data_IF_264423218753
#
_entry.id   IF_264423218753
#
_cell.length_a   1.000
_cell.length_b   1.000
_cell.length_c   1.000
_cell.angle_alpha   90.00
_cell.angle_beta   90.00
_cell.angle_gamma   90.00
#
_symmetry.space_group_name_H-M   'P 1'
#
loop_
_entity.id
_entity.type
_entity.pdbx_description
1 polymer ?
#
# COMPACT_ATOMS: atom_id res chain seq x y z
N UNK A 1 7.31 13.16 18.58
CA UNK A 1 6.51 12.66 18.46
C UNK A 1 5.36 13.65 18.16
N UNK A 2 5.47 14.98 18.44
CA UNK A 2 4.60 15.83 17.82
C UNK A 2 5.20 16.29 16.44
N UNK A 3 6.60 15.98 16.66
CA UNK A 3 7.88 16.16 15.26
C UNK A 3 6.91 15.99 14.21
N UNK A 4 6.48 14.55 13.99
CA UNK A 4 5.92 14.10 12.77
C UNK A 4 4.93 15.04 12.52
N UNK A 5 3.93 15.75 13.44
CA UNK A 5 2.90 16.31 12.74
C UNK A 5 3.26 18.21 12.39
N UNK A 6 4.31 18.02 13.21
CA UNK A 6 4.71 19.41 12.44
C UNK A 6 5.16 19.51 11.15
N UNK A 7 5.93 18.56 10.88
CA UNK A 7 7.06 18.33 10.01
C UNK A 7 6.22 18.37 8.62
N UNK A 8 4.80 17.24 8.69
CA UNK A 8 3.94 16.90 7.90
C UNK A 8 4.46 15.73 6.81
N UNK A 9 5.75 15.70 6.89
CA UNK A 9 6.43 14.88 5.94
C UNK A 9 7.09 13.60 6.40
N UNK A 10 5.85 12.93 7.48
CA UNK A 10 6.17 11.70 8.25
C UNK A 10 4.58 10.89 7.83
N UNK A 11 4.63 10.04 6.76
CA UNK A 11 3.47 9.26 7.22
C UNK A 11 3.57 7.75 7.19
N UNK A 12 2.81 7.48 8.28
CA UNK A 12 2.97 6.20 8.66
C UNK A 12 2.20 5.40 9.03
N UNK A 13 2.07 3.90 8.60
CA UNK A 13 0.56 3.58 9.58
C UNK A 13 1.25 1.56 10.04
N UNK A 14 0.61 1.33 10.80
CA UNK A 14 0.22 0.41 11.21
C UNK A 14 -0.59 -0.54 11.30
N UNK A 15 -0.97 -2.09 11.30
CA UNK A 15 -2.15 -2.89 11.54
C UNK A 15 -1.51 -3.69 12.51
N UNK A 16 -2.93 -4.24 12.93
CA UNK A 16 -2.66 -5.28 14.08
C UNK A 16 -3.82 -6.22 13.82
N UNK A 17 -3.43 -7.25 14.26
CA UNK A 17 -4.45 -8.72 14.41
C UNK A 17 -4.34 -9.43 15.17
N UNK A 18 -5.24 -10.22 15.65
CA UNK A 18 -5.21 -11.41 16.31
C UNK A 18 -5.21 -12.30 16.03
N UNK A 19 -4.56 -13.58 16.60
CA UNK A 19 -4.19 -14.89 15.57
C UNK A 19 -5.49 -15.76 16.14
N UNK A 20 -5.30 -16.75 16.32
CA UNK A 20 -6.32 -17.59 15.98
C UNK A 20 -6.49 -18.32 17.75
N UNK A 21 -5.70 -17.71 18.14
CA UNK A 21 -5.23 -17.89 19.79
C UNK A 21 -5.68 -16.73 20.51
N UNK A 22 -5.93 -15.70 19.78
CA UNK A 22 -6.73 -14.53 20.20
C UNK A 22 -5.70 -13.43 20.79
N UNK A 23 -4.44 -13.43 20.05
CA UNK A 23 -3.16 -12.99 20.82
C UNK A 23 -3.13 -12.10 19.75
N UNK A 24 -2.78 -10.75 20.45
CA UNK A 24 -2.71 -8.99 19.49
C UNK A 24 -1.40 -9.05 19.12
N UNK A 25 -1.58 -9.16 17.52
CA UNK A 25 0.11 -8.68 17.06
C UNK A 25 0.30 -8.12 15.99
N UNK A 26 1.44 -7.69 15.52
CA UNK A 26 1.18 -6.43 14.46
C UNK A 26 1.60 -7.13 13.05
N UNK A 27 0.53 -6.88 12.22
CA UNK A 27 0.95 -7.56 11.27
C UNK A 27 1.78 -7.30 10.11
N UNK A 28 1.82 -5.78 9.74
CA UNK A 28 2.97 -4.38 9.26
C UNK A 28 3.16 -3.36 9.74
N UNK A 29 3.91 -2.55 9.45
CA UNK A 29 4.22 -0.98 9.64
C UNK A 29 4.73 -0.40 8.69
N UNK A 30 4.43 0.36 7.97
CA UNK A 30 4.94 1.23 7.27
C UNK A 30 5.20 2.25 7.48
N UNK A 31 5.67 3.47 6.65
CA UNK A 31 6.39 4.75 6.94
C UNK A 31 6.62 5.36 5.24
N UNK A 32 5.88 6.31 4.27
CA UNK A 32 6.23 7.05 3.55
C UNK A 32 7.27 8.78 3.88
N UNK A 33 7.94 9.41 3.31
CA UNK A 33 8.11 10.39 3.41
C UNK A 33 8.58 11.39 2.33
N UNK A 34 7.71 10.89 1.60
CA UNK A 34 8.37 11.10 0.16
C UNK A 34 7.59 12.87 -0.42
N UNK A 35 6.22 12.44 -0.66
CA UNK A 35 5.34 13.29 -1.46
C UNK A 35 3.94 12.98 -0.02
N UNK A 36 3.62 14.00 0.33
CA UNK A 36 2.89 13.84 1.63
C UNK A 36 1.52 13.51 0.91
N UNK A 37 1.12 14.51 -0.09
CA UNK A 37 -0.16 14.06 -0.64
C UNK A 37 -0.35 12.70 -1.45
N UNK A 38 1.07 12.09 -1.84
CA UNK A 38 0.89 10.90 -2.14
C UNK A 38 0.87 9.94 -1.11
N UNK A 39 1.71 10.11 -0.07
CA UNK A 39 2.57 9.24 0.77
C UNK A 39 1.35 8.24 1.57
N UNK A 40 0.62 9.03 1.62
CA UNK A 40 -0.93 8.42 2.71
C UNK A 40 -1.41 7.13 1.82
N UNK A 41 -1.63 7.09 0.86
CA UNK A 41 -1.93 6.25 0.01
C UNK A 41 -0.83 5.71 -0.91
N UNK A 42 0.31 5.40 -0.51
CA UNK A 42 1.00 4.55 -0.70
C UNK A 42 0.76 3.15 0.71
N UNK A 43 1.08 4.02 2.01
CA UNK A 43 0.30 3.57 3.30
C UNK A 43 -0.76 2.46 3.32
N UNK A 44 -2.04 3.39 2.76
CA UNK A 44 -3.37 2.94 2.46
C UNK A 44 -2.79 1.59 2.19
N UNK A 45 -2.41 1.47 0.75
CA UNK A 45 -2.41 0.36 0.04
C UNK A 45 -1.28 -0.60 0.85
N UNK A 46 -0.23 -0.07 1.37
CA UNK A 46 0.18 -1.69 2.21
C UNK A 46 -0.37 -1.94 3.29
N UNK A 47 -1.00 -1.33 4.02
CA UNK A 47 -1.66 -1.63 5.01
C UNK A 47 -3.64 -2.61 4.68
N UNK A 48 -3.85 -2.04 3.47
CA UNK A 48 -4.99 -3.29 3.05
C UNK A 48 -4.15 -4.04 2.56
N UNK A 49 -3.47 -4.09 1.89
CA UNK A 49 -2.74 -5.53 1.17
C UNK A 49 -2.05 -6.60 2.39
N UNK A 50 -1.67 -6.04 3.58
CA UNK A 50 -1.48 -6.85 4.55
C UNK A 50 -2.99 -7.26 5.87
N UNK A 51 -3.81 -6.38 5.37
CA UNK A 51 -4.92 -6.59 5.92
C UNK A 51 -5.66 -7.95 5.16
N UNK A 52 -5.85 -7.88 3.98
CA UNK A 52 -6.27 -9.18 2.81
C UNK A 52 -5.39 -10.37 3.48
N UNK A 53 -3.82 -10.08 3.60
CA UNK A 53 -3.13 -11.57 3.53
C UNK A 53 -3.17 -12.22 4.98
N UNK A 54 -3.61 -10.97 6.07
CA UNK A 54 -3.91 -11.47 7.34
C UNK A 54 -5.29 -12.25 7.40
N UNK A 55 -6.12 -11.90 6.87
CA UNK A 55 -7.45 -12.46 6.54
C UNK A 55 -7.41 -14.20 5.99
N UNK A 56 -6.61 -13.67 4.85
CA UNK A 56 -6.44 -15.09 4.47
C UNK A 56 -5.88 -16.26 5.47
N UNK A 57 -4.95 -15.82 6.12
CA UNK A 57 -4.84 -17.01 6.90
C UNK A 57 -5.51 -17.30 7.71
N UNK A 58 -6.58 -16.94 8.19
CA UNK A 58 -7.43 -16.49 9.32
C UNK A 58 -7.66 -15.98 10.40
N UNK A 59 -6.70 -14.96 10.29
CA UNK A 59 -6.27 -14.12 11.57
C UNK A 59 -7.73 -12.92 11.53
N UNK A 60 -7.88 -12.15 12.86
CA UNK A 60 -8.47 -11.81 12.71
C UNK A 60 -8.44 -10.08 12.89
N UNK A 61 -8.36 -9.11 11.38
CA UNK A 61 -8.22 -7.78 11.60
C UNK A 61 -8.70 -6.85 12.35
N UNK A 62 -8.19 -6.16 13.15
CA UNK A 62 -9.21 -5.26 13.76
C UNK A 62 -9.85 -4.10 13.28
N UNK A 63 -8.97 -3.37 12.32
CA UNK A 63 -9.46 -2.52 11.34
C UNK A 63 -10.41 -3.00 10.31
N UNK A 64 -11.67 -3.67 10.40
CA UNK A 64 -12.21 -4.50 9.30
C UNK A 64 -12.15 -3.00 7.86
N UNK A 65 -12.74 -1.90 7.90
CA UNK A 65 -12.81 -1.18 7.42
C UNK A 65 -11.55 -1.15 6.06
N UNK A 66 -10.54 -1.89 6.50
CA UNK A 66 -9.31 -1.65 5.36
C UNK A 66 -9.80 -3.00 4.39
N UNK A 67 -10.95 -4.10 4.80
CA UNK A 67 -10.64 -5.05 3.65
C UNK A 67 -11.91 -4.88 2.61
N UNK A 68 -12.50 -3.33 2.90
CA UNK A 68 -13.10 -2.91 1.73
C UNK A 68 -12.96 -2.24 0.75
N UNK A 69 -11.42 -1.88 1.21
CA UNK A 69 -11.18 -0.50 -0.12
C UNK A 69 -10.47 -1.35 -1.09
N UNK A 70 -10.50 -0.72 -2.28
CA UNK A 70 -9.97 -1.36 -3.68
C UNK A 70 -8.73 -1.01 -4.05
N UNK A 71 -8.16 -1.84 -4.23
CA UNK A 71 -6.71 -1.28 -4.10
C UNK A 71 -5.79 -1.56 -5.82
N UNK A 72 -7.07 -1.70 -6.22
CA UNK A 72 -6.30 -2.38 -7.98
C UNK A 72 -5.76 -1.08 -8.19
N UNK A 73 -4.46 -1.46 -9.05
CA UNK A 73 -3.85 -0.55 -9.75
C UNK A 73 -4.10 -0.60 -11.04
N UNK A 74 -3.84 0.74 -11.83
CA UNK A 74 -4.19 1.23 -13.24
C UNK A 74 -3.53 0.23 -14.10
N UNK A 75 -3.31 -0.56 -15.43
CA UNK A 75 -2.60 -1.33 -16.12
C UNK A 75 -1.64 -0.15 -16.80
N UNK A 76 -0.21 -0.60 -16.58
CA UNK A 76 0.58 0.13 -17.23
C UNK A 76 0.76 0.19 -18.67
N UNK A 77 -0.19 -0.66 -19.20
CA UNK A 77 0.04 -0.94 -20.91
C UNK A 77 0.40 -2.42 -21.24
N UNK A 78 0.41 -2.15 -22.66
CA UNK A 78 0.77 -3.91 -23.60
C UNK A 78 2.38 -3.82 -23.02
N UNK A 79 2.83 -4.97 -22.94
CA UNK A 79 3.95 -4.33 -22.65
C UNK A 79 5.10 -3.99 -21.73
N UNK A 80 4.42 -3.89 -20.68
CA UNK A 80 5.27 -2.71 -19.92
C UNK A 80 4.81 -3.46 -18.31
N UNK A 81 5.81 -2.85 -17.52
CA UNK A 81 5.50 -2.98 -15.74
C UNK A 81 5.78 -1.50 -15.17
N UNK A 82 5.21 -0.97 -14.62
CA UNK A 82 5.02 -0.60 -13.58
C UNK A 82 6.62 -0.22 -12.99
N UNK A 83 7.57 1.04 -13.52
CA UNK A 83 8.69 1.44 -12.73
C UNK A 83 8.19 3.16 -11.67
N UNK A 84 8.95 3.09 -10.66
CA UNK A 84 9.32 4.17 -9.75
C UNK A 84 9.08 5.32 -11.49
N UNK A 85 10.10 5.75 -12.50
CA UNK A 85 10.27 6.40 -13.23
C UNK A 85 8.92 6.71 -14.28
N UNK A 86 8.31 5.19 -14.66
CA UNK A 86 7.40 5.43 -15.33
C UNK A 86 6.42 6.24 -14.35
N UNK A 87 5.89 5.84 -13.39
CA UNK A 87 4.61 5.86 -12.50
C UNK A 87 4.84 7.82 -12.29
N UNK A 88 5.69 7.94 -11.95
CA UNK A 88 6.78 9.33 -11.90
C UNK A 88 6.09 10.08 -12.65
N UNK A 89 6.60 10.01 -14.15
CA UNK A 89 5.82 10.70 -15.49
C UNK A 89 4.83 10.89 -15.55
N UNK A 90 4.06 9.48 -15.39
CA UNK A 90 2.42 9.50 -15.63
C UNK A 90 1.71 10.34 -14.67
N UNK A 91 2.45 10.57 -13.79
CA UNK A 91 1.57 11.37 -12.55
C UNK A 91 2.28 12.94 -12.63
N UNK A 92 3.54 13.26 -13.55
CA UNK A 92 3.11 14.55 -13.64
C UNK A 92 2.77 15.26 -14.95
N UNK A 93 2.88 13.82 -15.38
CA UNK A 93 1.55 14.45 -16.93
C UNK A 93 -0.04 14.44 -16.45
N UNK A 94 -0.53 14.43 -15.39
CA UNK A 94 -1.59 14.24 -15.40
C UNK A 94 -1.95 13.28 -15.44
N UNK A 95 -1.64 12.02 -15.69
CA UNK A 95 -2.51 10.40 -16.27
C UNK A 95 -2.91 9.80 -14.93
N UNK A 96 -2.04 9.79 -14.14
CA UNK A 96 -2.35 8.92 -12.56
C UNK A 96 -2.59 10.44 -11.62
N UNK A 97 -3.89 9.86 -10.67
CA UNK A 97 -4.51 10.89 -9.05
C UNK A 97 -3.51 9.95 -8.54
N UNK A 98 -3.16 11.50 -7.64
CA UNK A 98 -2.13 11.03 -6.23
C UNK A 98 -2.74 9.53 -5.54
N UNK A 99 -4.01 9.28 -5.55
CA UNK A 99 -4.13 7.88 -5.03
C UNK A 99 -3.60 6.69 -5.70
N UNK A 100 -3.78 6.93 -7.05
CA UNK A 100 -3.31 5.80 -8.09
C UNK A 100 -1.59 5.84 -7.88
N UNK A 101 -1.38 7.20 -8.03
CA UNK A 101 0.35 7.09 -8.37
C UNK A 101 1.05 6.88 -6.67
N UNK A 102 0.37 6.73 -5.57
CA UNK A 102 0.84 6.25 -4.45
C UNK A 102 0.01 4.54 -4.16
N UNK A 103 -0.51 3.91 -4.86
CA UNK A 103 -0.99 2.98 -4.83
C UNK A 103 0.02 2.03 -6.26
N UNK A 104 0.52 2.66 -6.87
CA UNK A 104 1.19 2.22 -7.49
C UNK A 104 2.85 2.14 -6.98
N UNK A 105 3.09 3.28 -6.62
CA UNK A 105 4.51 2.70 -5.64
C UNK A 105 4.79 1.74 -4.66
N UNK A 106 3.32 1.55 -3.42
CA UNK A 106 3.76 0.71 -2.97
C UNK A 106 3.46 -0.91 -3.60
N UNK A 107 3.05 -0.66 -5.06
CA UNK A 107 2.72 -2.29 -5.46
C UNK A 107 4.47 -2.12 -5.92
N UNK A 108 4.80 -1.84 -6.60
CA UNK A 108 6.46 -1.97 -7.06
C UNK A 108 7.36 -2.34 -5.88
N UNK A 109 7.03 -1.68 -4.60
CA UNK A 109 7.79 -1.51 -3.25
C UNK A 109 7.43 -3.11 -3.00
N UNK A 110 6.46 -3.61 -2.87
CA UNK A 110 5.74 -4.84 -2.10
C UNK A 110 6.10 -5.89 -3.56
N UNK A 111 6.90 -5.38 -4.62
CA UNK A 111 7.79 -6.29 -5.64
C UNK A 111 6.06 -7.48 -6.41
N UNK A 112 4.76 -6.23 -6.15
CA UNK A 112 4.06 -7.49 -6.64
C UNK A 112 3.96 -7.02 -8.22
N UNK A 113 4.87 -6.43 -8.86
CA UNK A 113 4.50 -6.12 -10.43
C UNK A 113 5.89 -7.51 -11.23
N UNK A 114 5.94 -8.45 -9.97
CA UNK A 114 6.96 -9.46 -10.43
C UNK A 114 6.39 -10.94 -10.91
N UNK A 115 6.56 -11.32 -12.10
CA UNK A 115 5.98 -12.66 -12.40
C UNK A 115 5.66 -13.32 -11.64
N UNK A 116 6.52 -14.03 -10.63
CA UNK A 116 6.24 -14.67 -9.47
C UNK A 116 4.37 -14.50 -9.02
N UNK A 117 4.58 -13.19 -8.31
CA UNK A 117 3.46 -12.93 -8.14
C UNK A 117 2.10 -12.76 -9.31
N UNK A 118 2.10 -12.85 -10.17
CA UNK A 118 1.13 -13.15 -11.37
C UNK A 118 0.90 -14.18 -11.45
N UNK A 119 1.87 -15.26 -11.15
CA UNK A 119 1.95 -16.57 -11.77
C UNK A 119 0.94 -17.51 -10.64
N UNK A 120 1.02 -16.98 -9.30
CA UNK A 120 0.23 -17.04 -8.24
C UNK A 120 -1.09 -16.93 -8.22
N UNK A 121 -1.70 -16.00 -9.21
CA UNK A 121 -3.45 -15.51 -9.51
C UNK A 121 -3.74 -16.96 -10.35
#
# INVERSE_FOLDING_TARGET
>A
MFFCALLSACTRGHLEYKDKNGVLKEACHTEYTWLPSVDKYAVEYVLVYCAQKAQEKGYTVLNQKLLNVDIRVPSPGRDRKWTHNYAKSEHASGNLSDRQYGYIIAFIDLELNSSDYSSDK
#
